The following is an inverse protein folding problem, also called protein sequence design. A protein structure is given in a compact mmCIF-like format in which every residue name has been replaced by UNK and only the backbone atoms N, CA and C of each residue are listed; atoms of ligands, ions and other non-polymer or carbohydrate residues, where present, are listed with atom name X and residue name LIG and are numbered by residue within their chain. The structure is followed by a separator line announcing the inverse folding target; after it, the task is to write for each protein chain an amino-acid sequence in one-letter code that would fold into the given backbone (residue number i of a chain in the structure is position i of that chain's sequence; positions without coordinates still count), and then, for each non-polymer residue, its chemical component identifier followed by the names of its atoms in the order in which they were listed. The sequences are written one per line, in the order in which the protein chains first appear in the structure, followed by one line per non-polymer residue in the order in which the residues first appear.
data_IF_607003071713
#
_entry.id   IF_607003071713
#
_cell.length_a   1.000
_cell.length_b   1.000
_cell.length_c   1.000
_cell.angle_alpha   90.00
_cell.angle_beta   90.00
_cell.angle_gamma   90.00
#
_symmetry.space_group_name_H-M   'P 1'
#
loop_
_entity.id
_entity.type
_entity.pdbx_description
1 polymer ?
#
# COMPACT_ATOMS: atom_id res chain seq x y z
N UNK A 1 -7.12 -1.64 0.22
CA UNK A 1 -5.39 -1.37 0.97
C UNK A 1 -5.10 0.10 1.21
N UNK A 2 -4.54 0.27 2.44
CA UNK A 2 -3.69 1.42 2.97
C UNK A 2 -2.63 0.89 3.43
N UNK A 3 -1.38 2.28 3.50
CA UNK A 3 0.03 1.90 3.15
C UNK A 3 0.19 1.89 5.09
N UNK A 4 -0.86 2.49 6.13
CA UNK A 4 -0.34 1.96 7.47
C UNK A 4 -1.53 1.82 8.19
N UNK A 5 -1.34 1.11 9.44
CA UNK A 5 -2.17 0.45 10.26
C UNK A 5 -3.32 1.32 10.74
N UNK A 6 -2.62 2.76 11.29
CA UNK A 6 -3.30 3.81 11.69
C UNK A 6 -4.77 4.23 10.32
N UNK A 7 -4.22 4.01 9.13
CA UNK A 7 -5.13 4.32 7.76
C UNK A 7 -6.74 3.68 8.40
N UNK A 8 -5.97 2.19 8.67
CA UNK A 8 -7.14 1.52 8.97
C UNK A 8 -8.42 1.86 9.73
N UNK A 9 -7.64 2.36 10.71
CA UNK A 9 -8.50 3.44 11.86
C UNK A 9 -9.26 4.62 11.25
N UNK A 10 -8.53 5.07 10.81
CA UNK A 10 -9.37 6.59 9.95
C UNK A 10 -10.62 6.03 9.29
N UNK A 11 -10.22 4.99 8.00
CA UNK A 11 -11.36 4.79 7.14
C UNK A 11 -12.17 4.09 7.66
N UNK A 12 -12.19 3.07 8.98
CA UNK A 12 -13.18 2.42 9.91
C UNK A 12 -13.88 3.64 10.16
N UNK A 13 -13.49 4.82 11.05
CA UNK A 13 -13.99 5.83 11.45
C UNK A 13 -14.95 6.56 10.46
N UNK A 14 -14.14 6.74 9.34
CA UNK A 14 -14.67 7.52 8.64
C UNK A 14 -16.04 6.84 7.77
N UNK A 15 -16.24 6.05 7.73
CA UNK A 15 -17.43 4.78 7.35
C UNK A 15 -18.16 4.80 8.40
N UNK A 16 -18.04 5.35 9.68
CA UNK A 16 -19.46 5.07 10.66
C UNK A 16 -20.01 6.47 10.81
N UNK A 17 -19.03 7.29 10.50
CA UNK A 17 -19.24 9.17 10.32
C UNK A 17 -19.95 8.82 9.27
N UNK A 18 -20.05 8.09 8.45
CA UNK A 18 -20.82 8.05 6.97
C UNK A 18 -22.36 7.34 7.03
N UNK A 19 -22.36 6.53 8.58
CA UNK A 19 -23.49 5.87 8.71
C UNK A 19 -23.25 4.75 7.75
N UNK A 20 -22.35 4.29 7.54
CA UNK A 20 -22.45 2.69 6.70
C UNK A 20 -22.08 1.97 7.94
N UNK A 21 -22.86 0.65 7.61
CA UNK A 21 -23.08 0.04 8.51
C UNK A 21 -22.80 -1.80 8.61
N UNK A 22 -22.09 -2.09 7.29
CA UNK A 22 -21.56 -3.25 6.54
C UNK A 22 -20.63 -3.58 7.51
N UNK A 23 -20.49 -4.95 7.74
CA UNK A 23 -19.29 -5.78 8.34
C UNK A 23 -17.76 -4.84 7.80
N UNK A 24 -16.86 -4.51 8.61
CA UNK A 24 -16.17 -4.03 8.74
C UNK A 24 -14.36 -5.33 8.86
N UNK A 25 -13.87 -5.82 8.05
CA UNK A 25 -12.65 -6.51 8.34
C UNK A 25 -11.21 -5.71 8.23
N UNK A 26 -10.41 -5.98 9.53
CA UNK A 26 -8.98 -5.74 8.93
C UNK A 26 -8.25 -7.10 9.22
N UNK A 27 -7.39 -6.86 7.97
CA UNK A 27 -6.13 -7.61 8.11
C UNK A 27 -4.65 -7.02 7.84
N UNK A 28 -4.14 -6.81 9.07
CA UNK A 28 -2.95 -6.50 9.36
C UNK A 28 -2.15 -7.68 10.21
N UNK A 29 -1.00 -6.50 10.86
CA UNK A 29 -0.63 -7.19 12.35
C UNK A 29 -1.50 -6.31 13.52
N UNK A 30 -2.04 -5.70 13.41
CA UNK A 30 -3.30 -5.08 14.29
C UNK A 30 -4.44 -6.29 14.96
N UNK A 31 -4.79 -5.97 16.10
CA UNK A 31 -5.45 -6.74 16.72
C UNK A 31 -6.95 -5.75 16.66
N UNK A 32 -8.09 -5.89 15.95
CA UNK A 32 -8.98 -5.12 16.06
C UNK A 32 -9.79 -4.14 17.53
N UNK A 33 -10.05 -5.39 18.37
CA UNK A 33 -10.76 -5.63 19.43
C UNK A 33 -9.58 -4.83 20.72
N UNK A 34 -7.98 -4.23 20.17
CA UNK A 34 -7.41 -3.79 21.08
C UNK A 34 -7.43 -2.63 20.86
N UNK A 35 -7.46 -2.09 19.74
CA UNK A 35 -7.63 -1.25 18.94
C UNK A 35 -8.69 0.01 19.14
N UNK A 36 -8.91 0.56 20.02
CA UNK A 36 -9.93 1.76 20.46
C UNK A 36 -11.13 1.39 19.00
N UNK A 37 -10.56 2.79 17.92
CA UNK A 37 -11.46 3.39 17.34
C UNK A 37 -11.96 1.86 15.93
N UNK A 38 -11.25 1.02 15.99
CA UNK A 38 -11.71 -0.25 15.10
C UNK A 38 -12.65 -0.93 16.25
N UNK A 39 -12.43 -1.42 17.04
CA UNK A 39 -13.10 -2.07 18.42
C UNK A 39 -14.49 -1.25 18.38
N UNK A 40 -14.86 -0.16 17.95
CA UNK A 40 -15.65 1.18 18.58
C UNK A 40 -16.72 1.38 17.25
N UNK A 41 -15.78 1.13 16.13
CA UNK A 41 -16.00 0.63 14.77
C UNK A 41 -17.01 -0.94 14.42
N UNK A 42 -16.60 -1.74 15.11
CA UNK A 42 -17.10 -3.13 15.46
C UNK A 42 -16.47 -3.75 14.19
N UNK A 43 -15.02 -3.27 13.61
CA UNK A 43 -14.52 -4.00 13.12
C UNK A 43 -13.67 -5.64 13.49
N UNK A 44 -13.53 -6.29 12.72
CA UNK A 44 -12.96 -7.62 13.19
C UNK A 44 -11.76 -7.86 12.54
N UNK A 45 -10.57 -8.32 13.58
CA UNK A 45 -9.21 -8.94 13.05
C UNK A 45 -9.09 -9.98 12.10
N UNK A 46 -8.62 -10.50 10.79
CA UNK A 46 -8.48 -11.93 10.40
C UNK A 46 -7.06 -12.51 10.44
N UNK A 47 -6.94 -13.66 11.49
CA UNK A 47 -5.50 -14.06 11.80
C UNK A 47 -5.19 -14.88 10.55
N UNK A 48 -5.58 -15.59 9.60
CA UNK A 48 -5.62 -16.08 8.56
C UNK A 48 -6.29 -15.90 7.70
N UNK A 49 -6.28 -16.48 6.08
CA UNK A 49 -6.68 -16.59 4.76
C UNK A 49 -7.68 -17.13 4.73
N UNK A 50 -8.14 -17.99 5.59
CA UNK A 50 -9.28 -18.90 6.34
C UNK A 50 -10.17 -18.34 7.05
N UNK A 51 -9.74 -17.54 7.70
CA UNK A 51 -10.89 -16.90 8.70
C UNK A 51 -11.33 -16.11 8.02
N UNK A 52 -10.71 -14.95 6.87
CA UNK A 52 -11.53 -14.14 6.36
C UNK A 52 -12.03 -14.80 5.24
N UNK A 53 -11.51 -15.85 4.50
CA UNK A 53 -12.67 -16.51 3.50
C UNK A 53 -14.08 -16.94 4.27
N UNK A 54 -14.13 -17.81 5.01
CA UNK A 54 -14.84 -17.88 6.33
C UNK A 54 -15.72 -16.82 6.33
N UNK A 55 -15.44 -15.86 6.61
CA UNK A 55 -16.10 -14.43 7.16
C UNK A 55 -16.77 -13.58 5.56
N UNK A 56 -16.18 -13.73 4.71
CA UNK A 56 -16.50 -13.35 3.61
C UNK A 56 -17.80 -14.37 2.71
N UNK A 57 -17.53 -15.67 2.99
CA UNK A 57 -18.76 -16.11 2.37
C UNK A 57 -19.69 -15.97 3.12
N UNK A 58 -19.62 -16.22 4.75
CA UNK A 58 -20.63 -15.48 5.62
C UNK A 58 -21.40 -14.02 5.37
N UNK A 59 -20.70 -13.11 5.15
CA UNK A 59 -21.50 -12.23 4.46
C UNK A 59 -21.86 -12.18 3.08
N UNK A 60 -21.70 -12.94 1.84
CA UNK A 60 -22.63 -13.03 0.63
C UNK A 60 -23.59 -13.92 1.13
N UNK A 61 -23.47 -15.17 1.82
CA UNK A 61 -24.51 -15.41 2.05
C UNK A 61 -26.05 -14.82 2.98
N UNK A 62 -25.70 -13.57 3.36
CA UNK A 62 -26.53 -12.87 3.83
C UNK A 62 -26.68 -11.86 2.79
N UNK A 63 -26.23 -11.77 1.58
CA UNK A 63 -26.29 -11.07 0.86
C UNK A 63 -25.94 -9.28 1.60
N UNK A 64 -25.44 -9.56 2.66
CA UNK A 64 -24.65 -7.88 3.03
C UNK A 64 -23.19 -7.63 2.11
N UNK A 65 -23.29 -6.39 2.01
CA UNK A 65 -21.81 -5.90 1.83
C UNK A 65 -20.85 -5.78 2.92
N UNK A 66 -19.27 -5.96 2.33
CA UNK A 66 -18.09 -6.09 2.91
C UNK A 66 -17.17 -5.45 2.89
N UNK A 67 -16.19 -4.56 3.96
CA UNK A 67 -15.36 -4.13 3.77
C UNK A 67 -14.21 -4.72 4.44
N UNK A 68 -12.80 -4.86 3.75
CA UNK A 68 -11.28 -5.48 4.17
C UNK A 68 -10.94 -4.43 3.76
N UNK A 69 -10.07 -4.20 5.16
CA UNK A 69 -8.97 -3.35 4.92
C UNK A 69 -7.75 -4.23 5.44
N UNK A 70 -7.02 -3.73 4.38
CA UNK A 70 -5.45 -4.60 4.42
C UNK A 70 -4.52 -3.62 4.14
N UNK A 71 -3.19 -3.95 4.96
CA UNK A 71 -2.27 -3.29 5.13
C UNK A 71 -1.11 -4.28 3.64
N UNK A 72 -0.06 -3.36 3.11
CA UNK A 72 0.75 -4.51 1.90
C UNK A 72 1.43 -5.87 2.75
N UNK A 73 1.92 -5.59 3.57
CA UNK A 73 2.94 -6.85 4.59
C UNK A 73 1.64 -7.88 4.59
N UNK A 74 0.62 -7.34 4.60
CA UNK A 74 -0.71 -8.40 5.00
C UNK A 74 -1.23 -8.63 3.32
N UNK A 75 -0.65 -8.03 2.34
CA UNK A 75 -1.76 -8.82 1.49
C UNK A 75 -1.34 -10.13 0.91
N UNK A 76 -0.56 -11.18 1.49
CA UNK A 76 -0.34 -12.68 0.79
C UNK A 76 -1.65 -13.20 1.96
N UNK A 77 -2.30 -13.09 3.16
CA UNK A 77 -3.28 -13.24 3.30
C UNK A 77 -4.48 -13.19 2.58
N UNK A 78 -5.19 -12.20 1.61
CA UNK A 78 -5.87 -12.17 0.91
C UNK A 78 -5.84 -13.22 0.27
N UNK A 79 -4.04 -13.45 -1.01
CA UNK A 79 -4.04 -14.43 -1.89
C UNK A 79 -4.41 -15.95 -1.10
N UNK A 80 -4.20 -16.41 0.43
CA UNK A 80 -4.40 -17.23 1.05
C UNK A 80 -6.34 -17.63 1.02
N UNK A 81 -6.89 -16.85 0.60
CA UNK A 81 -8.47 -17.18 0.32
C UNK A 81 -8.60 -17.89 -0.79
N UNK A 82 -8.12 -18.03 -1.78
CA UNK A 82 -8.05 -18.60 -3.27
C UNK A 82 -7.55 -20.59 -2.96
N UNK A 83 -6.89 -20.56 -1.57
CA UNK A 83 -6.43 -21.85 -1.18
C UNK A 83 -7.58 -22.61 -0.14
N UNK A 84 -8.44 -21.62 0.51
CA UNK A 84 -9.20 -21.88 1.48
C UNK A 84 -10.35 -22.96 0.60
N UNK A 85 -11.11 -24.09 1.88
CA UNK A 85 -12.00 -24.68 1.42
C UNK A 85 -13.35 -23.74 1.52
N UNK A 86 -13.63 -22.91 1.64
CA UNK A 86 -14.26 -21.80 1.27
C UNK A 86 -14.65 -21.14 -0.10
N UNK A 87 -15.72 -20.69 -0.69
CA UNK A 87 -15.59 -19.85 -2.20
C UNK A 87 -14.72 -19.01 -2.18
N UNK A 88 -13.66 -18.81 -3.11
CA UNK A 88 -12.67 -18.02 -3.24
C UNK A 88 -13.32 -17.00 -3.59
N UNK A 89 -13.28 -16.00 -2.48
CA UNK A 89 -14.31 -14.73 -2.32
C UNK A 89 -13.66 -13.53 -3.66
N UNK A 90 -14.29 -13.21 -4.59
CA UNK A 90 -14.46 -12.16 -5.59
C UNK A 90 -14.49 -10.94 -5.00
N UNK A 91 -13.34 -10.14 -4.81
CA UNK A 91 -13.68 -8.43 -4.58
C UNK A 91 -14.28 -7.44 -5.59
N UNK A 92 -15.56 -7.05 -5.58
CA UNK A 92 -16.47 -6.19 -6.46
C UNK A 92 -15.57 -4.93 -7.10
N UNK A 93 -14.48 -4.60 -5.72
CA UNK A 93 -13.84 -3.45 -5.95
C UNK A 93 -12.35 -3.51 -5.31
N UNK A 94 -11.51 -3.23 -5.48
CA UNK A 94 -10.16 -2.84 -4.55
C UNK A 94 -10.14 -1.68 -4.85
N UNK A 95 -9.57 -0.79 -4.06
CA UNK A 95 -9.64 0.31 -3.37
C UNK A 95 -7.82 0.10 -2.86
N UNK A 96 -6.88 1.38 -3.64
CA UNK A 96 -5.57 0.98 -3.29
C UNK A 96 -5.08 2.41 -3.29
N UNK A 97 -5.37 2.98 -1.77
CA UNK A 97 -5.13 4.38 -1.52
C UNK A 97 -3.13 4.55 -1.08
N UNK A 98 -2.53 5.94 -1.35
CA UNK A 98 -1.39 5.73 -0.96
C UNK A 98 -0.93 5.12 -2.41
N UNK A 99 -1.30 4.98 -4.24
CA UNK A 99 -0.92 4.02 -4.62
C UNK A 99 0.69 4.45 -5.57
N UNK A 100 0.91 5.60 -5.03
CA UNK A 100 2.30 6.10 -5.62
C UNK A 100 3.31 5.50 -4.96
N UNK A 101 3.23 4.70 -3.15
CA UNK A 101 3.80 4.09 -2.97
C UNK A 101 4.14 2.05 -3.50
N UNK A 102 2.78 2.07 -4.67
CA UNK A 102 2.55 0.71 -5.57
C UNK A 102 3.24 0.87 -6.57
N UNK A 103 4.13 1.91 -7.10
CA UNK A 103 4.97 1.83 -8.05
C UNK A 103 6.51 2.28 -7.78
N UNK A 104 7.11 1.68 -7.55
CA UNK A 104 8.77 1.18 -7.99
C UNK A 104 8.86 0.20 -7.01
N UNK A 105 10.10 -0.70 -7.44
CA UNK A 105 10.77 -1.43 -6.66
C UNK A 105 10.16 -3.17 -6.89
N UNK A 106 10.81 -3.77 -7.53
CA UNK A 106 10.35 -5.37 -7.84
C UNK A 106 10.69 -5.88 -6.87
N UNK A 107 11.87 -5.28 -5.52
CA UNK A 107 11.76 -6.51 -4.61
C UNK A 107 11.08 -6.36 -3.64
N UNK A 108 9.34 -6.01 -3.95
CA UNK A 108 8.42 -5.59 -2.51
C UNK A 108 7.47 -6.78 -2.51
N UNK A 109 6.80 -7.02 -1.78
CA UNK A 109 5.29 -7.61 -1.93
C UNK A 109 4.45 -7.42 -2.08
N UNK A 110 4.49 -6.40 -2.57
CA UNK A 110 2.89 -5.02 -3.36
C UNK A 110 2.63 -5.32 -4.48
N UNK A 111 3.78 -5.59 -5.20
CA UNK A 111 3.13 -6.33 -6.78
C UNK A 111 2.05 -6.62 -7.30
N UNK A 112 1.81 -7.93 -6.03
CA UNK A 112 0.83 -8.25 -6.17
C UNK A 112 -0.74 -8.25 -5.76
N UNK A 113 -0.73 -7.01 -5.62
CA UNK A 113 -2.51 -6.49 -6.06
C UNK A 113 -3.13 -5.71 -7.41
N UNK A 114 -1.65 -5.97 -7.81
CA UNK A 114 -2.05 -4.96 -9.47
C UNK A 114 -2.22 -7.16 -10.04
N UNK A 115 -1.93 -7.74 -9.56
CA UNK A 115 -2.41 -9.60 -10.32
C UNK A 115 -3.63 -10.43 -10.21
N UNK A 116 -4.28 -9.96 -11.06
CA UNK A 116 -6.04 -10.27 -11.07
C UNK A 116 -5.93 -12.06 -10.53
N UNK A 117 -4.42 -12.88 -11.23
CA UNK A 117 -4.65 -14.29 -10.55
C UNK A 117 -4.59 -14.54 -8.96
N UNK A 118 -3.35 -13.48 -8.22
CA UNK A 118 -3.28 -13.62 -7.15
C UNK A 118 -4.43 -12.86 -6.37
N UNK A 119 -4.46 -11.85 -6.71
CA UNK A 119 -5.98 -10.87 -6.03
C UNK A 119 -6.98 -10.79 -6.98
N UNK A 120 -8.05 -11.82 -6.86
CA UNK A 120 -9.04 -11.31 -7.22
C UNK A 120 -10.33 -10.46 -7.37
N UNK A 121 -10.47 -9.47 -8.14
CA UNK A 121 -10.88 -8.56 -8.09
C UNK A 121 -11.45 -7.98 -9.33
N UNK A 122 -12.77 -7.73 -9.58
CA UNK A 122 -13.77 -7.12 -10.81
C UNK A 122 -12.85 -5.52 -11.15
N UNK A 123 -12.79 -4.62 -10.26
CA UNK A 123 -12.20 -3.50 -10.13
C UNK A 123 -11.16 -3.44 -9.74
N UNK A 124 -10.68 -2.15 -9.96
CA UNK A 124 -9.08 -1.69 -9.08
C UNK A 124 -9.33 -0.12 -9.40
N UNK A 125 -9.51 1.04 -7.81
CA UNK A 125 -9.47 2.08 -8.29
C UNK A 125 -8.14 2.32 -7.29
N UNK A 126 -7.11 3.04 -8.46
CA UNK A 126 -5.98 3.49 -7.23
C UNK A 126 -6.13 5.53 -6.67
N UNK A 127 -5.73 5.38 -5.83
CA UNK A 127 -6.02 6.74 -5.23
C UNK A 127 -4.76 7.31 -4.53
N UNK A 128 -3.91 8.26 -5.28
CA UNK A 128 -3.02 9.40 -4.63
C UNK A 128 -3.22 10.73 -4.78
N UNK A 129 -2.36 11.24 -3.64
CA UNK A 129 -2.61 13.00 -4.11
C UNK A 129 -1.09 13.16 -5.26
N UNK A 130 0.14 12.11 -4.77
CA UNK A 130 1.59 12.83 -5.31
C UNK A 130 2.05 11.54 -6.19
N UNK A 131 0.79 11.55 -7.77
CA UNK A 131 1.30 10.72 -8.57
C UNK A 131 2.49 10.86 -9.09
N UNK A 132 3.49 11.62 -8.92
CA UNK A 132 4.79 11.33 -9.27
C UNK A 132 5.81 11.52 -8.12
N UNK A 133 6.86 10.58 -7.31
CA UNK A 133 8.01 10.74 -7.10
C UNK A 133 9.01 11.23 -7.53
N UNK A 134 9.40 12.73 -7.01
CA UNK A 134 10.33 13.48 -7.73
C UNK A 134 11.55 13.27 -6.93
N UNK A 135 12.89 12.56 -7.48
CA UNK A 135 13.90 13.24 -6.33
C UNK A 135 14.58 14.40 -7.17
N UNK A 136 15.13 15.05 -6.90
CA UNK A 136 16.18 15.68 -7.52
C UNK A 136 17.27 15.46 -7.43
N UNK A 137 17.79 15.52 -8.50
CA UNK A 137 19.27 15.41 -8.53
C UNK A 137 20.10 15.67 -7.39
N UNK A 138 20.66 15.06 -6.67
CA UNK A 138 21.89 15.10 -5.60
C UNK A 138 22.62 16.23 -6.33
N UNK A 139 22.18 17.85 -5.53
CA UNK A 139 23.30 18.77 -6.28
C UNK A 139 24.24 18.38 -5.53
N UNK A 140 25.27 18.08 -6.36
CA UNK A 140 26.76 17.85 -6.32
C UNK A 140 27.24 18.76 -5.69
N UNK A 141 27.64 18.89 -4.35
CA UNK A 141 27.83 20.39 -3.46
C UNK A 141 28.94 21.34 -4.82
N UNK A 142 28.40 22.27 -5.01
CA UNK A 142 29.92 22.83 -5.75
C UNK A 142 31.26 23.04 -4.91
N UNK A 143 31.86 22.55 -5.81
CA UNK A 143 33.40 22.17 -5.30
C UNK A 143 34.26 23.76 -4.94
N UNK A 144 34.40 23.59 -3.53
CA UNK A 144 34.88 24.59 -3.03
C UNK A 144 36.43 24.75 -2.62
N UNK A 145 36.95 24.22 -4.02
CA UNK A 145 38.77 23.86 -4.19
C UNK A 145 38.92 25.22 -5.79
N UNK A 146 39.42 26.36 -5.43
CA UNK A 146 39.71 27.06 -6.74
C UNK A 146 40.59 26.21 -7.08
N UNK A 147 40.32 25.41 -8.18
CA UNK A 147 41.38 24.65 -9.32
C UNK A 147 42.72 26.25 -9.43
N UNK A 148 43.97 25.69 -9.58
CA UNK A 148 44.85 26.57 -9.18
C UNK A 148 44.89 26.63 -10.84
N UNK A 149 45.09 27.71 -11.47
CA UNK A 149 45.53 28.09 -13.06
C UNK A 149 47.20 27.93 -13.16
N UNK A 150 47.23 25.98 -13.97
CA UNK A 150 48.39 25.88 -14.04
C UNK A 150 48.68 27.14 -15.74
N UNK A 151 49.81 28.39 -14.98
CA UNK A 151 49.96 29.46 -16.14
C UNK A 151 51.10 28.53 -16.61
N UNK A 152 51.14 28.02 -17.85
CA UNK A 152 52.02 27.38 -18.58
C UNK A 152 53.42 28.48 -19.19
N UNK A 153 54.54 29.11 -18.18
CA UNK A 153 55.55 29.81 -18.67
C UNK A 153 56.08 29.07 -19.24
N UNK A 154 56.25 29.77 -20.72
CA UNK A 154 57.14 29.40 -21.55
C UNK A 154 58.34 30.52 -22.09
N UNK A 155 59.69 30.59 -21.62
CA UNK A 155 60.64 31.57 -21.58
C UNK A 155 60.82 31.17 -23.29
N UNK A 156 60.91 32.15 -23.83
CA UNK A 156 61.10 32.91 -25.48
C UNK A 156 62.60 32.48 -25.49
N UNK A 157 62.53 31.88 -26.36
CA UNK A 157 64.07 31.94 -27.32
C UNK A 157 64.06 33.13 -28.03
N UNK A 158 65.13 34.14 -27.96
CA UNK A 158 65.50 34.60 -28.88
C UNK A 158 66.58 34.17 -29.87
N UNK A 159 66.46 33.69 -31.08
CA UNK A 159 67.10 33.37 -32.30
C UNK A 159 67.69 34.73 -33.27
N UNK A 160 69.07 35.04 -33.79
CA UNK A 160 70.18 33.88 -33.88
C UNK A 160 71.01 34.50 -33.44
#
# INVERSE_FOLDING_TARGET
MVPSRDLIGQWAQAARADGRREPLMAVSSLEAHKHPVLSEAGAVSAGSGEHLAYWLARCAKKNEPATVFVTPDSLPRIEEVQHSVFPAAVFDLAIVDEAHHTAGGWDKDWPVIHDSSRIRTKRRLYLTATPYEWEAPLAEAPDARPRPKRTSYRPGSPRP
#
